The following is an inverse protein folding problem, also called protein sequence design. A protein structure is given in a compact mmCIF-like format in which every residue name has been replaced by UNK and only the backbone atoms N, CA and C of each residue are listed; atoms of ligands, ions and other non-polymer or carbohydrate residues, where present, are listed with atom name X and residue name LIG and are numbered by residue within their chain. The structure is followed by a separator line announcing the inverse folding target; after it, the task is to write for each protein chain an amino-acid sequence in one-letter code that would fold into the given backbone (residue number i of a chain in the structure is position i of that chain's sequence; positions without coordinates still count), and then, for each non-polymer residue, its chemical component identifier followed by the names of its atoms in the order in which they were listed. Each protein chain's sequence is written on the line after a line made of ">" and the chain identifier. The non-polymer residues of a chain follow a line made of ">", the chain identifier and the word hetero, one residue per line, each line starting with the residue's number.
data_IF_529751328601
#
_entry.id   IF_529751328601
#
_cell.length_a   1.000
_cell.length_b   1.000
_cell.length_c   1.000
_cell.angle_alpha   90.00
_cell.angle_beta   90.00
_cell.angle_gamma   90.00
#
_symmetry.space_group_name_H-M   'P 1'
#
loop_
_entity.id
_entity.type
_entity.pdbx_description
1 polymer ?
#
# COMPACT_ATOMS: atom_id res chain seq x y z
N UNK A 1 17.69 5.02 -19.72
CA UNK A 1 17.09 6.30 -18.55
C UNK A 1 18.36 6.03 -17.75
N UNK A 2 18.79 7.27 -17.28
CA UNK A 2 19.76 7.35 -16.33
C UNK A 2 19.68 7.37 -14.89
N UNK A 3 20.04 6.34 -14.20
CA UNK A 3 19.45 5.17 -12.72
C UNK A 3 19.23 6.78 -11.86
N UNK A 4 19.56 7.31 -11.60
CA UNK A 4 18.15 8.67 -10.62
C UNK A 4 16.99 8.41 -11.27
N UNK A 5 16.64 9.07 -12.52
CA UNK A 5 15.54 8.85 -13.19
C UNK A 5 14.77 7.52 -12.85
N UNK A 6 15.16 6.42 -12.93
CA UNK A 6 14.72 5.10 -12.91
C UNK A 6 14.66 5.20 -11.83
N UNK A 7 15.08 4.91 -10.40
CA UNK A 7 14.98 5.21 -8.70
C UNK A 7 13.68 6.21 -8.55
N UNK A 8 14.16 7.78 -8.90
CA UNK A 8 12.78 8.70 -8.89
C UNK A 8 11.41 8.08 -9.29
N UNK A 9 11.46 7.65 -10.64
CA UNK A 9 10.26 7.31 -11.07
C UNK A 9 9.45 5.90 -10.54
N UNK A 10 10.51 5.12 -10.20
CA UNK A 10 9.65 3.65 -9.25
C UNK A 10 9.52 4.27 -7.68
N UNK A 11 10.38 5.48 -6.52
CA UNK A 11 9.31 5.58 -5.82
C UNK A 11 8.10 6.34 -6.32
N UNK A 12 7.81 7.17 -6.95
CA UNK A 12 7.02 8.04 -7.38
C UNK A 12 5.32 6.80 -7.98
N UNK A 13 6.16 6.17 -8.38
CA UNK A 13 4.89 5.07 -8.70
C UNK A 13 4.69 4.00 -7.48
N UNK A 14 5.49 3.42 -6.81
CA UNK A 14 4.86 3.29 -5.74
C UNK A 14 4.24 4.15 -4.43
N UNK A 15 4.54 5.70 -4.29
CA UNK A 15 3.82 6.26 -3.62
C UNK A 15 2.62 6.72 -3.90
N UNK A 16 2.39 7.02 -5.34
CA UNK A 16 1.48 7.14 -5.74
C UNK A 16 0.42 6.07 -5.29
N UNK A 17 0.73 4.29 -5.62
CA UNK A 17 0.14 3.25 -5.60
C UNK A 17 -0.38 3.16 -4.18
N UNK A 18 1.01 3.40 -3.38
CA UNK A 18 0.39 3.53 -1.55
C UNK A 18 -0.30 4.57 -1.54
N UNK A 19 -0.47 5.71 -1.74
CA UNK A 19 -1.69 6.63 -1.71
C UNK A 19 -3.08 6.19 -1.86
N UNK A 20 -3.13 5.38 -3.52
CA UNK A 20 -4.25 4.88 -3.88
C UNK A 20 -5.09 4.63 -2.47
N UNK A 21 -4.41 3.07 -2.12
CA UNK A 21 -4.78 2.52 -1.61
C UNK A 21 -5.13 2.72 0.24
N UNK A 22 -4.13 3.98 0.23
CA UNK A 22 -4.48 4.39 2.02
C UNK A 22 -5.99 4.99 1.28
N UNK A 23 -6.21 6.01 0.44
CA UNK A 23 -7.55 6.46 0.19
C UNK A 23 -8.32 5.86 -0.07
N UNK A 24 -8.68 4.51 -0.75
CA UNK A 24 -9.52 3.42 -1.05
C UNK A 24 -9.66 2.72 0.70
N UNK A 25 -8.94 2.67 1.39
CA UNK A 25 -9.57 2.14 2.81
C UNK A 25 -10.20 3.30 4.06
N UNK A 26 -9.85 4.66 3.48
CA UNK A 26 -9.63 5.76 3.82
C UNK A 26 -11.99 5.72 3.42
N UNK A 27 -11.54 5.93 2.68
CA UNK A 27 -13.19 6.01 1.55
C UNK A 27 -14.33 5.06 2.47
N UNK A 28 -13.59 3.48 2.71
CA UNK A 28 -14.07 2.52 2.80
C UNK A 28 -14.87 2.59 4.17
N UNK A 29 -13.99 3.06 4.85
CA UNK A 29 -13.90 3.72 6.63
C UNK A 29 -15.53 4.65 7.04
N UNK A 30 -14.88 5.67 5.90
CA UNK A 30 -16.05 6.69 5.94
C UNK A 30 -17.51 6.32 5.58
N UNK A 31 -17.68 5.16 4.36
CA UNK A 31 -18.80 4.70 4.14
C UNK A 31 -18.99 3.96 5.08
N UNK A 32 -18.44 3.11 6.34
CA UNK A 32 -18.70 2.83 7.34
C UNK A 32 -18.91 3.41 8.54
N UNK A 33 -19.00 4.69 8.70
CA UNK A 33 -18.73 5.83 9.53
C UNK A 33 -17.86 5.61 10.97
N UNK A 34 -16.90 5.34 10.22
CA UNK A 34 -15.49 4.71 10.94
C UNK A 34 -14.32 4.78 10.32
N UNK A 35 -14.13 6.70 10.28
CA UNK A 35 -12.90 7.00 10.12
C UNK A 35 -11.86 6.49 10.41
N UNK A 36 -10.35 6.14 9.77
CA UNK A 36 -9.16 5.23 9.83
C UNK A 36 -9.57 4.17 10.47
N UNK A 37 -10.71 3.66 10.97
CA UNK A 37 -10.64 1.76 11.85
C UNK A 37 -10.16 0.89 11.26
N UNK A 38 -9.82 1.14 9.72
CA UNK A 38 -9.01 -0.12 9.28
C UNK A 38 -7.32 0.24 9.41
N UNK A 39 -7.07 1.85 9.25
CA UNK A 39 -5.68 1.88 9.54
C UNK A 39 -5.04 1.96 10.74
N UNK A 40 -6.11 2.20 11.50
CA UNK A 40 -5.96 2.09 13.11
C UNK A 40 -5.67 0.38 13.40
N UNK A 41 -6.83 -0.29 13.13
CA UNK A 41 -6.70 -1.98 13.32
C UNK A 41 -5.28 -2.45 12.47
N UNK A 42 -4.95 -2.16 11.57
CA UNK A 42 -3.67 -2.71 10.94
C UNK A 42 -2.57 -2.04 11.45
N UNK A 43 -2.55 -0.94 12.62
CA UNK A 43 -1.45 -0.36 12.77
C UNK A 43 -0.74 -0.99 13.94
N UNK A 44 -2.25 -1.22 15.33
CA UNK A 44 -2.55 -2.17 16.07
C UNK A 44 -2.33 -3.81 15.97
N UNK A 45 -2.32 -4.35 15.20
CA UNK A 45 -2.38 -5.61 14.38
C UNK A 45 -1.17 -5.97 14.33
N UNK A 46 -0.05 -4.68 13.38
CA UNK A 46 1.48 -4.66 13.08
C UNK A 46 2.34 -4.66 14.54
N UNK A 47 1.68 -3.55 15.22
CA UNK A 47 2.43 -3.50 16.14
C UNK A 47 2.62 -4.26 17.93
N UNK A 48 1.33 -5.51 17.31
CA UNK A 48 1.12 -5.97 18.25
C UNK A 48 0.35 -6.24 19.79
N UNK A 49 -0.08 -4.51 19.38
CA UNK A 49 -0.89 -4.02 20.30
C UNK A 49 -2.40 -4.25 20.41
N UNK A 50 -3.19 -4.43 21.88
CA UNK A 50 -4.08 -5.37 21.86
C UNK A 50 -5.19 -4.18 21.44
N UNK A 51 -6.49 -5.05 20.61
CA UNK A 51 -7.21 -4.52 20.06
C UNK A 51 -8.48 -4.10 21.09
N UNK A 52 -8.63 -4.83 22.19
CA UNK A 52 -9.72 -3.59 22.92
C UNK A 52 -9.87 -2.62 23.31
N UNK A 53 -10.92 -1.94 23.22
CA UNK A 53 -11.11 -0.50 23.06
C UNK A 53 -10.50 0.20 23.29
N UNK A 54 -10.09 1.56 22.60
CA UNK A 54 -9.91 2.66 24.33
C UNK A 54 -11.24 2.94 24.84
N UNK A 55 -10.97 2.84 26.07
CA UNK A 55 -11.85 3.20 27.06
C UNK A 55 -12.90 4.14 26.98
N UNK A 56 -14.11 4.05 27.72
CA UNK A 56 -15.05 4.98 27.25
C UNK A 56 -14.65 6.38 28.16
N UNK A 57 -14.23 6.98 27.65
CA UNK A 57 -13.59 8.47 27.92
C UNK A 57 -12.65 8.95 26.76
N UNK A 58 -12.42 10.25 26.93
CA UNK A 58 -11.13 10.88 26.08
C UNK A 58 -9.66 10.55 27.18
N UNK A 59 -9.36 9.37 27.16
CA UNK A 59 -7.71 8.82 27.18
C UNK A 59 -6.95 9.73 26.60
N UNK A 60 -6.91 10.64 27.13
CA UNK A 60 -5.60 11.17 25.83
C UNK A 60 -3.97 10.66 25.50
N UNK A 61 -3.90 9.54 26.36
CA UNK A 61 -2.62 8.82 26.24
C UNK A 61 -2.95 7.67 25.33
N UNK A 62 -4.37 7.17 24.86
CA UNK A 62 -4.53 5.73 24.65
C UNK A 62 -5.05 6.75 23.10
N UNK A 63 -5.57 7.83 23.00
CA UNK A 63 -5.31 8.35 21.35
C UNK A 63 -3.88 8.79 21.08
N UNK A 64 -2.65 9.36 22.11
CA UNK A 64 -1.73 9.24 21.99
C UNK A 64 -1.33 7.70 21.16
N UNK A 65 -1.06 7.13 21.83
CA UNK A 65 -0.56 5.88 21.52
C UNK A 65 -1.04 5.30 20.04
N UNK A 66 -2.39 5.12 19.68
CA UNK A 66 -3.10 5.24 18.69
C UNK A 66 -2.69 6.11 17.47
N UNK A 67 -2.26 7.41 17.85
CA UNK A 67 -2.00 8.76 16.40
C UNK A 67 -0.44 8.07 16.30
N UNK A 68 0.61 7.56 17.44
CA UNK A 68 1.85 7.30 17.06
C UNK A 68 1.50 5.92 16.60
N UNK A 69 0.82 4.85 16.40
CA UNK A 69 1.10 4.07 15.94
C UNK A 69 0.31 3.65 14.41
N UNK A 70 -0.54 4.76 14.16
CA UNK A 70 -1.33 5.21 12.73
C UNK A 70 -0.18 5.77 11.86
N UNK A 71 0.91 6.47 12.66
CA UNK A 71 1.71 7.21 12.13
C UNK A 71 3.21 6.50 11.45
N UNK A 72 3.81 5.45 12.44
CA UNK A 72 4.21 4.34 12.43
C UNK A 72 4.21 3.89 11.13
N UNK A 73 3.08 3.30 11.70
CA UNK A 73 2.04 1.83 10.61
C UNK A 73 2.22 2.93 9.12
N UNK A 74 2.02 4.04 8.77
CA UNK A 74 1.77 4.91 7.57
C UNK A 74 3.20 5.22 6.87
N UNK A 75 4.28 5.26 7.81
CA UNK A 75 5.91 5.06 7.00
C UNK A 75 6.01 4.32 7.03
N UNK A 76 6.00 2.88 7.55
CA UNK A 76 6.28 1.81 7.10
C UNK A 76 5.56 0.92 5.34
N UNK A 77 3.71 1.58 5.70
CA UNK A 77 3.26 1.62 4.15
C UNK A 77 3.78 2.05 3.14
N UNK A 78 3.81 3.50 3.22
CA UNK A 78 4.45 4.34 2.13
C UNK A 78 5.99 3.89 1.51
N UNK A 79 6.68 3.41 2.73
CA UNK A 79 8.26 2.65 2.38
C UNK A 79 7.96 1.42 2.15
N UNK A 80 7.20 0.38 2.00
CA UNK A 80 7.00 -0.62 1.37
C UNK A 80 6.82 -0.93 -0.20
N UNK A 81 5.42 0.59 -0.04
CA UNK A 81 4.85 0.68 -1.53
C UNK A 81 6.03 1.50 -2.17
N UNK A 82 6.97 2.11 -1.82
CA UNK A 82 8.03 2.76 -2.88
C UNK A 82 8.78 1.58 -2.82
N UNK A 83 9.71 0.93 -2.27
CA UNK A 83 10.33 -0.54 -2.51
C UNK A 83 9.60 -0.87 -3.43
N UNK A 84 8.32 -1.31 -3.85
CA UNK A 84 7.77 -1.90 -4.68
C UNK A 84 7.66 -1.65 -6.16
N UNK A 85 7.55 0.00 -5.88
CA UNK A 85 7.39 0.60 -7.12
C UNK A 85 8.91 0.51 -7.60
N UNK A 86 10.04 0.83 -6.72
CA UNK A 86 11.53 0.77 -7.20
C UNK A 86 11.42 -0.38 -8.09
N UNK A 87 11.45 -1.89 -7.41
CA UNK A 87 10.75 -3.11 -7.90
C UNK A 87 10.64 -3.38 -9.08
N UNK A 88 9.05 -2.73 -9.13
CA UNK A 88 8.36 -3.01 -10.64
C UNK A 88 8.74 -1.96 -11.71
N UNK A 89 10.36 -1.31 -11.75
CA UNK A 89 10.92 -0.40 -12.48
C UNK A 89 11.28 -1.92 -13.59
N UNK A 90 12.05 -3.13 -12.50
CA UNK A 90 12.66 -3.93 -13.33
C UNK A 90 11.83 -5.19 -13.69
N UNK A 91 11.04 -5.80 -13.00
CA UNK A 91 10.34 -6.63 -13.19
C UNK A 91 8.73 -6.55 -14.04
N UNK A 92 8.26 -5.15 -14.30
CA UNK A 92 6.76 -4.55 -15.83
C UNK A 92 7.58 -4.42 -16.38
N UNK A 93 8.20 -4.94 -17.53
CA UNK A 93 8.60 -4.10 -18.49
C UNK A 93 7.48 -3.40 -19.61
N UNK A 94 7.66 -2.38 -19.98
CA UNK A 94 7.20 -1.36 -20.83
C UNK A 94 6.79 -1.73 -22.14
N UNK A 95 5.75 -2.13 -22.45
CA UNK A 95 5.49 -3.17 -23.87
C UNK A 95 4.66 -2.44 -24.61
N UNK A 96 3.32 -2.69 -24.43
CA UNK A 96 1.78 -1.79 -24.96
C UNK A 96 1.72 -1.42 -23.30
N UNK A 97 0.60 -0.33 -23.94
CA UNK A 97 -0.39 0.60 -22.32
C UNK A 97 -0.76 -0.59 -21.78
N UNK A 98 -1.98 -1.46 -22.42
CA UNK A 98 -2.89 -1.82 -21.72
C UNK A 98 -1.91 -3.76 -21.20
N UNK A 99 -0.68 -4.25 -22.28
CA UNK A 99 -0.05 -5.05 -21.71
C UNK A 99 0.97 -4.98 -20.33
N UNK A 100 1.28 -3.32 -20.27
CA UNK A 100 1.72 -2.93 -18.96
C UNK A 100 0.68 -2.85 -18.00
N UNK A 101 -0.12 -2.44 -17.91
CA UNK A 101 -1.09 -2.03 -16.96
C UNK A 101 -1.63 -3.92 -16.31
N UNK A 102 -1.31 -5.09 -17.23
CA UNK A 102 -2.23 -6.30 -16.79
C UNK A 102 -0.40 -6.63 -16.22
N UNK A 103 0.06 -6.71 -16.66
CA UNK A 103 1.42 -7.09 -15.69
C UNK A 103 1.68 -6.09 -14.21
N UNK A 104 1.64 -4.83 -14.38
CA UNK A 104 1.24 -4.52 -13.24
C UNK A 104 0.16 -4.70 -12.08
N UNK A 105 -0.78 -5.46 -12.66
CA UNK A 105 -1.96 -5.63 -12.31
C UNK A 105 -1.89 -7.51 -11.04
N UNK A 106 -1.11 -7.69 -12.30
CA UNK A 106 -0.72 -9.29 -11.60
C UNK A 106 0.93 -8.89 -10.60
N UNK A 107 1.85 -8.44 -11.00
CA UNK A 107 2.65 -8.04 -10.03
C UNK A 107 2.02 -6.96 -8.86
N UNK A 108 1.15 -6.27 -8.37
CA UNK A 108 0.60 -5.66 -7.76
C UNK A 108 0.15 -6.87 -6.27
N UNK A 109 -0.65 -7.79 -7.17
CA UNK A 109 -1.83 -8.71 -6.73
C UNK A 109 -1.00 -10.00 -5.74
N UNK A 110 0.40 -10.13 -6.75
CA UNK A 110 1.41 -11.21 -5.95
C UNK A 110 2.17 -10.39 -5.52
N UNK A 111 3.02 -9.55 -5.48
CA UNK A 111 4.04 -9.14 -4.60
C UNK A 111 3.77 -8.23 -3.57
N UNK A 112 2.52 -6.96 -3.45
CA UNK A 112 2.30 -6.73 -2.45
C UNK A 112 1.37 -7.72 -1.51
N UNK A 113 0.43 -8.73 -2.27
CA UNK A 113 0.04 -10.02 -0.71
C UNK A 113 0.93 -10.66 -0.36
N UNK A 114 2.15 -11.30 -0.97
CA UNK A 114 3.08 -12.07 -0.65
C UNK A 114 3.53 -11.05 0.30
N UNK A 115 4.06 -9.42 0.35
CA UNK A 115 4.66 -9.03 1.41
C UNK A 115 3.81 -7.99 2.80
N UNK A 116 2.22 -8.49 2.40
CA UNK A 116 1.23 -8.17 3.18
C UNK A 116 1.52 -9.50 4.19
N UNK A 117 1.11 -10.51 3.40
CA UNK A 117 1.17 -12.24 4.03
C UNK A 117 2.44 -12.28 4.71
N UNK A 118 3.99 -12.49 4.39
CA UNK A 118 5.00 -12.62 4.81
C UNK A 118 4.85 -11.21 6.21
N UNK A 119 4.80 -10.33 6.07
CA UNK A 119 4.78 -9.41 7.01
C UNK A 119 3.99 -10.00 8.28
N UNK A 120 2.48 -10.23 8.27
CA UNK A 120 2.15 -11.09 9.11
C UNK A 120 2.19 -12.14 9.72
N UNK A 121 3.06 -13.29 8.65
CA UNK A 121 3.41 -14.02 9.35
C UNK A 121 4.68 -14.17 10.26
N UNK A 122 5.52 -12.69 9.97
CA UNK A 122 6.83 -12.43 10.50
C UNK A 122 6.58 -11.87 12.24
N UNK A 123 5.10 -10.81 11.86
CA UNK A 123 4.77 -10.43 13.26
C UNK A 123 4.17 -11.35 14.13
N UNK A 124 3.79 -12.49 13.73
CA UNK A 124 3.04 -12.86 14.62
C UNK A 124 1.15 -12.94 14.80
N UNK A 125 0.78 -11.63 14.05
CA UNK A 125 0.30 -10.83 14.28
C UNK A 125 -1.41 -11.89 14.18
N UNK A 126 -2.76 -11.50 14.78
CA UNK A 126 -3.80 -11.91 14.61
C UNK A 126 -4.62 -11.03 13.66
N UNK A 127 -3.82 -10.30 12.73
CA UNK A 127 -4.46 -9.67 11.42
C UNK A 127 -5.75 -10.78 10.92
N UNK A 128 -6.84 -11.02 11.63
CA UNK A 128 -8.65 -11.07 11.18
C UNK A 128 -8.14 -10.70 9.80
N UNK A 129 -8.29 -11.52 8.71
CA UNK A 129 -8.73 -11.28 7.60
C UNK A 129 -9.95 -10.94 7.21
N UNK A 130 -10.55 -10.54 8.31
CA UNK A 130 -12.16 -10.46 8.43
C UNK A 130 -12.72 -9.24 8.05
N UNK A 131 -11.97 -7.70 8.52
CA UNK A 131 -12.45 -6.72 8.15
C UNK A 131 -12.55 -6.41 6.45
N UNK A 132 -11.31 -7.09 5.83
CA UNK A 132 -10.67 -6.29 4.38
C UNK A 132 -11.46 -8.13 3.59
N UNK A 133 -10.78 -8.94 4.40
CA UNK A 133 -11.30 -9.84 3.06
C UNK A 133 -10.28 -10.70 1.99
N UNK A 134 -9.88 -12.07 1.99
CA UNK A 134 -8.79 -12.60 0.72
C UNK A 134 -9.49 -11.46 -0.01
N UNK A 135 -10.75 -11.45 -0.79
CA UNK A 135 -10.59 -11.43 -1.93
C UNK A 135 -10.41 -9.91 -1.87
N UNK A 136 -10.73 -8.91 -1.57
CA UNK A 136 -10.93 -7.36 -1.22
C UNK A 136 -9.26 -6.94 -1.47
N UNK A 137 -8.24 -8.11 -0.34
CA UNK A 137 -6.76 -7.63 -0.44
C UNK A 137 -6.68 -7.89 -1.93
N UNK A 138 -6.52 -9.03 -2.22
CA UNK A 138 -5.59 -9.36 -3.85
C UNK A 138 -6.64 -7.82 -4.41
N UNK A 139 -7.39 -7.53 -4.44
CA UNK A 139 -8.34 -6.25 -5.54
C UNK A 139 -7.53 -5.43 -5.01
N UNK A 140 -7.68 -4.95 -4.05
CA UNK A 140 -7.02 -3.30 -3.69
C UNK A 140 -5.47 -3.84 -4.12
N UNK A 141 -4.43 -5.16 -4.02
CA UNK A 141 -2.99 -4.95 -4.33
C UNK A 141 -3.38 -4.93 -5.27
N UNK A 142 -3.77 -5.77 -6.61
CA UNK A 142 -3.98 -5.36 -8.50
C UNK A 142 -4.30 -4.47 -8.71
N UNK A 143 -5.25 -3.31 -8.05
CA UNK A 143 -5.38 -2.19 -8.43
C UNK A 143 -4.18 -1.12 -7.73
N UNK A 144 -3.57 -1.47 -7.04
CA UNK A 144 -2.31 -1.08 -6.43
C UNK A 144 -1.12 -1.18 -7.41
N UNK A 145 -1.05 -2.21 -8.07
CA UNK A 145 -0.18 -2.83 -9.32
C UNK A 145 -0.94 -2.21 -10.74
N UNK A 146 -1.47 -1.84 -11.20
CA UNK A 146 -1.86 -1.13 -11.97
C UNK A 146 -2.16 0.36 -11.93
N UNK A 147 -1.91 1.33 -10.83
CA UNK A 147 -1.73 2.34 -10.38
C UNK A 147 0.08 2.18 -10.69
N UNK A 148 0.67 1.58 -9.83
CA UNK A 148 2.21 1.48 -10.15
C UNK A 148 2.69 1.59 -11.89
N UNK A 149 2.03 0.09 -12.58
CA UNK A 149 2.51 0.97 -13.98
C UNK A 149 1.62 1.66 -14.66
N UNK A 150 0.71 2.44 -14.32
CA UNK A 150 0.22 3.54 -15.00
C UNK A 150 1.43 4.46 -14.93
N UNK A 151 1.69 5.04 -13.77
CA UNK A 151 3.20 5.77 -13.85
C UNK A 151 4.32 5.59 -14.30
N UNK A 152 4.68 4.22 -14.11
CA UNK A 152 5.99 3.81 -15.07
C UNK A 152 5.50 4.01 -16.38
N UNK A 153 4.40 3.84 -16.85
CA UNK A 153 3.98 3.74 -18.31
C UNK A 153 4.33 5.25 -19.11
N UNK A 154 3.42 6.31 -18.32
CA UNK A 154 3.83 7.88 -18.52
C UNK A 154 5.48 7.93 -18.78
N UNK A 155 6.14 7.81 -17.76
CA UNK A 155 7.24 8.14 -17.35
C UNK A 155 8.17 7.44 -18.72
N UNK A 156 8.17 6.50 -18.73
CA UNK A 156 8.67 6.02 -19.90
C UNK A 156 8.12 6.62 -20.89
N UNK A 157 6.98 7.09 -21.84
CA UNK A 157 6.70 7.59 -22.73
C UNK A 157 7.02 9.11 -22.76
N UNK A 158 7.15 9.61 -21.48
CA UNK A 158 7.87 11.38 -21.37
C UNK A 158 9.26 11.24 -21.77
N UNK A 159 10.29 9.78 -21.33
CA UNK A 159 11.52 9.62 -21.34
C UNK A 159 11.99 9.14 -22.78
N UNK A 160 10.75 8.49 -23.82
CA UNK A 160 10.98 8.51 -25.50
C UNK A 160 10.73 9.63 -26.59
N UNK A 161 10.26 10.69 -25.91
CA UNK A 161 10.15 12.33 -26.63
C UNK A 161 11.58 13.04 -26.46
N UNK A 162 12.57 12.71 -25.66
CA UNK A 162 14.16 13.42 -25.45
C UNK A 162 14.79 12.91 -25.75
N UNK A 163 15.24 11.99 -26.71
CA UNK A 163 15.99 11.01 -27.54
C UNK A 163 15.25 11.77 -29.27
#
# INVERSE_FOLDING_TARGET
>A
MRVAKRISSGLQAGLVAGGGVALFYLATDVVRLAPLETVAALARAFLGLPADALPPGLDIAALATTGVAVGVYSLLHFAAFGALGLLATFVVPATSFWATLGRGGLFGGVAASLLFVGARTVTGSPFAVEPIGVPSLLLVNAAAGVLMAMVLAVHAADGSREL
#
